data_IF_189287123419
#
_entry.id   IF_189287123419
#
_cell.length_a   1.000
_cell.length_b   1.000
_cell.length_c   1.000
_cell.angle_alpha   90.00
_cell.angle_beta   90.00
_cell.angle_gamma   90.00
#
_symmetry.space_group_name_H-M   'P 1'
#
loop_
_entity.id
_entity.type
_entity.pdbx_description
1 polymer ?
#
# COMPACT_ATOMS: atom_id res chain seq x y z
N UNK A 1 4.38 -28.94 -16.01
CA UNK A 1 3.41 -27.81 -16.17
C UNK A 1 2.64 -27.43 -15.42
N UNK A 2 2.50 -28.74 -14.13
CA UNK A 2 1.84 -28.28 -12.90
C UNK A 2 2.24 -27.26 -11.31
N UNK A 3 3.62 -27.30 -11.95
CA UNK A 3 4.24 -26.11 -10.91
C UNK A 3 3.74 -24.65 -11.21
N UNK A 4 3.55 -24.26 -12.37
CA UNK A 4 3.47 -23.26 -12.80
C UNK A 4 1.96 -22.20 -12.21
N UNK A 5 1.42 -23.18 -12.83
CA UNK A 5 -0.40 -23.18 -12.39
C UNK A 5 -0.81 -23.26 -10.77
N UNK A 6 0.09 -23.79 -9.60
CA UNK A 6 0.28 -23.75 -8.32
C UNK A 6 0.81 -22.96 -7.93
N UNK A 7 1.79 -22.26 -8.52
CA UNK A 7 2.46 -20.88 -7.99
C UNK A 7 2.04 -19.97 -8.20
N UNK A 8 1.14 -19.37 -9.62
CA UNK A 8 0.12 -18.53 -9.74
C UNK A 8 -1.12 -18.37 -8.86
N UNK A 9 -2.04 -19.64 -8.88
CA UNK A 9 -2.91 -20.09 -7.47
C UNK A 9 -2.35 -19.25 -6.49
N UNK A 10 -1.00 -19.62 -5.41
CA UNK A 10 -0.69 -19.36 -4.57
C UNK A 10 -0.45 -17.92 -3.87
N UNK A 11 0.18 -17.17 -5.51
CA UNK A 11 0.54 -15.87 -5.73
C UNK A 11 -0.84 -14.77 -5.57
N UNK A 12 -2.05 -14.82 -5.97
CA UNK A 12 -3.61 -15.20 -6.00
C UNK A 12 -4.04 -14.84 -4.68
N UNK A 13 -3.69 -16.08 -3.91
CA UNK A 13 -4.60 -16.21 -2.91
C UNK A 13 -3.72 -15.34 -1.56
N UNK A 14 -2.53 -15.13 -2.04
CA UNK A 14 -1.57 -14.70 -1.36
C UNK A 14 -2.18 -13.18 -1.30
N UNK A 15 -1.94 -12.66 -2.58
CA UNK A 15 -2.53 -11.28 -2.88
C UNK A 15 -3.73 -10.92 -2.19
N UNK A 16 -4.61 -11.87 -2.54
CA UNK A 16 -5.88 -11.78 -1.56
C UNK A 16 -6.42 -11.48 -0.48
N UNK A 17 -5.29 -12.58 0.47
CA UNK A 17 -5.26 -12.28 1.67
C UNK A 17 -4.12 -10.80 2.37
N UNK A 18 -3.56 -10.99 1.40
CA UNK A 18 -2.88 -9.26 1.88
C UNK A 18 -3.94 -7.59 1.89
N UNK A 19 -4.40 -7.84 0.80
CA UNK A 19 -5.59 -6.84 0.45
C UNK A 19 -6.46 -6.98 1.61
N UNK A 20 -7.12 -8.02 2.19
CA UNK A 20 -7.99 -7.79 2.96
C UNK A 20 -7.73 -7.52 4.53
N UNK A 21 -6.04 -7.76 4.97
CA UNK A 21 -5.20 -7.34 5.98
C UNK A 21 -5.08 -5.91 6.02
N UNK A 22 -4.70 -5.17 4.79
CA UNK A 22 -4.66 -3.92 4.33
C UNK A 22 -6.05 -3.44 4.74
N UNK A 23 -6.50 -3.85 4.34
CA UNK A 23 -7.92 -2.81 4.15
C UNK A 23 -8.88 -2.72 5.93
N UNK A 24 -8.45 -3.90 6.84
CA UNK A 24 -8.64 -3.78 8.13
C UNK A 24 -7.84 -3.04 8.76
N UNK A 25 -6.87 -3.19 8.51
CA UNK A 25 -5.62 -2.02 9.08
C UNK A 25 -6.17 -0.77 8.53
N UNK A 26 -6.81 -0.62 7.50
CA UNK A 26 -6.93 1.05 7.11
C UNK A 26 -8.12 1.34 7.88
N UNK A 27 -9.12 0.36 8.42
CA UNK A 27 -10.37 0.47 8.63
C UNK A 27 -9.99 0.80 9.91
N UNK A 28 -9.04 0.33 10.75
CA UNK A 28 -8.79 0.56 12.21
C UNK A 28 -8.19 1.32 12.84
N UNK A 29 -7.10 2.31 11.36
CA UNK A 29 -6.64 3.83 11.30
C UNK A 29 -7.89 4.68 11.74
N UNK A 30 -8.50 4.32 10.59
CA UNK A 30 -9.60 5.80 10.60
C UNK A 30 -10.53 5.63 11.84
N UNK A 31 -10.84 4.45 12.60
CA UNK A 31 -11.95 4.30 14.22
C UNK A 31 -10.98 5.37 14.82
N UNK A 32 -9.36 5.35 14.56
CA UNK A 32 -8.55 5.56 15.90
C UNK A 32 -8.46 7.36 15.47
N UNK A 33 -8.90 7.83 14.12
CA UNK A 33 -8.95 9.32 14.04
C UNK A 33 -7.27 9.58 13.35
N UNK A 34 -6.70 8.29 12.69
CA UNK A 34 -5.61 8.51 12.19
C UNK A 34 -6.29 8.23 10.40
N UNK A 35 -6.03 9.23 9.48
CA UNK A 35 -6.36 9.29 8.41
C UNK A 35 -4.43 8.70 7.61
N UNK A 36 -4.84 8.06 6.50
CA UNK A 36 -4.37 6.91 5.59
C UNK A 36 -4.62 8.30 3.95
N UNK A 37 -3.22 8.33 3.64
CA UNK A 37 -3.05 9.06 2.12
C UNK A 37 -2.71 7.27 1.58
N UNK A 38 -2.83 7.29 0.28
CA UNK A 38 -2.85 5.84 0.00
C UNK A 38 -2.17 6.50 -1.74
N UNK A 39 -1.07 6.02 -1.70
CA UNK A 39 -0.65 6.22 -3.39
C UNK A 39 0.13 5.63 -3.89
N UNK A 40 0.03 5.54 -5.55
CA UNK A 40 1.05 4.61 -6.02
C UNK A 40 2.48 5.03 -6.68
N UNK A 41 3.30 4.06 -6.38
CA UNK A 41 4.60 3.96 -6.26
C UNK A 41 5.09 3.00 -7.76
N UNK A 42 5.50 3.46 -9.41
CA UNK A 42 5.92 2.87 -10.28
C UNK A 42 7.38 2.64 -10.05
N UNK A 43 7.63 1.00 -10.08
CA UNK A 43 8.88 0.25 -9.52
C UNK A 43 10.01 0.02 -10.69
N UNK A 44 10.48 0.56 -11.35
CA UNK A 44 11.11 -0.56 -13.03
C UNK A 44 12.01 -1.32 -12.62
N UNK A 45 11.48 -2.62 -12.99
CA UNK A 45 11.95 -4.11 -12.69
C UNK A 45 12.66 -4.70 -14.42
N UNK A 46 13.88 -5.52 -13.95
CA UNK A 46 14.01 -5.97 -15.11
C UNK A 46 12.62 -6.63 -16.09
N UNK A 47 11.55 -6.67 -15.60
CA UNK A 47 10.37 -7.85 -16.14
C UNK A 47 9.45 -6.10 -16.68
N UNK A 48 9.52 -5.29 -16.11
CA UNK A 48 8.92 -3.73 -16.81
C UNK A 48 8.53 -3.57 -15.68
N UNK A 49 7.72 -2.10 -15.75
CA UNK A 49 6.86 -1.32 -14.30
C UNK A 49 6.36 -1.97 -13.80
N UNK A 50 6.54 -2.23 -12.10
CA UNK A 50 5.76 -2.80 -11.34
C UNK A 50 4.93 -2.00 -10.63
N UNK A 51 3.55 -1.53 -10.64
CA UNK A 51 3.13 -0.89 -9.33
C UNK A 51 3.26 -1.68 -7.91
N UNK A 52 3.84 -0.36 -6.81
CA UNK A 52 3.06 -0.65 -5.29
C UNK A 52 2.56 0.11 -4.71
N UNK A 53 1.90 0.14 -3.74
CA UNK A 53 1.18 1.26 -2.73
C UNK A 53 2.25 1.58 -2.04
N UNK A 54 2.09 2.80 -1.41
CA UNK A 54 2.25 3.60 -0.84
C UNK A 54 1.73 4.42 0.55
N UNK A 55 1.95 4.05 1.50
CA UNK A 55 0.81 4.42 2.71
C UNK A 55 1.61 5.51 3.63
N UNK A 56 0.98 6.21 4.06
CA UNK A 56 1.11 7.27 4.49
C UNK A 56 0.30 7.53 5.69
N UNK A 57 0.79 7.72 6.93
CA UNK A 57 -0.80 7.47 7.90
C UNK A 57 0.05 8.83 8.73
N UNK A 58 -1.16 9.61 8.91
CA UNK A 58 -1.44 10.64 9.73
C UNK A 58 -2.28 11.23 10.64
N UNK A 59 -1.88 12.24 11.81
CA UNK A 59 -2.76 11.92 12.72
C UNK A 59 -4.35 13.14 12.56
N UNK A 60 -5.24 13.00 12.57
CA UNK A 60 -6.33 13.61 12.21
C UNK A 60 -6.69 14.97 12.78
N UNK A 61 -5.95 14.77 13.93
CA UNK A 61 -5.88 16.52 14.78
C UNK A 61 -5.11 17.18 14.99
N UNK A 62 -4.40 18.10 14.90
CA UNK A 62 -3.09 18.97 14.83
C UNK A 62 -3.03 18.84 13.15
N UNK A 63 -2.68 20.60 12.68
CA UNK A 63 -2.81 20.52 11.26
C UNK A 63 -2.11 19.25 10.20
N UNK A 64 -2.27 19.32 8.85
CA UNK A 64 -1.56 18.12 8.42
C UNK A 64 -0.07 18.94 8.21
N UNK A 65 1.56 18.02 8.26
CA UNK A 65 2.31 18.83 8.34
C UNK A 65 2.69 19.42 6.96
N UNK A 66 2.46 20.71 7.23
CA UNK A 66 3.20 21.33 5.98
C UNK A 66 4.30 21.28 5.81
N UNK A 67 4.34 19.88 4.61
CA UNK A 67 5.68 19.77 4.09
C UNK A 67 6.15 20.62 3.12
N UNK A 68 7.13 21.54 3.31
CA UNK A 68 7.86 22.85 2.76
C UNK A 68 8.49 22.11 2.21
N UNK A 69 9.24 22.02 0.14
CA UNK A 69 10.00 21.96 -0.39
C UNK A 69 11.54 22.51 -0.03
N UNK A 70 12.50 22.12 0.43
CA UNK A 70 13.47 22.37 0.39
C UNK A 70 13.84 22.59 -0.88
N UNK A 71 14.33 24.14 -1.34
CA UNK A 71 15.17 24.23 -2.23
C UNK A 71 16.29 24.12 -2.05
N UNK A 72 17.58 23.59 -2.53
CA UNK A 72 18.76 24.10 -2.39
C UNK A 72 19.38 25.55 -2.52
#
# INVERSE_FOLDING_TARGET
MTSHLTRQKHAEERLGAALQQMNDAIRDAHKSGIDVDISTLTMHTPRGPMVQADLKAFRAYGAPPVLRLVEE
#
